data_IF_767981858025
#
_entry.id   IF_767981858025
#
_cell.length_a   1.000
_cell.length_b   1.000
_cell.length_c   1.000
_cell.angle_alpha   90.00
_cell.angle_beta   90.00
_cell.angle_gamma   90.00
#
_symmetry.space_group_name_H-M   'P 1'
#
loop_
_entity.id
_entity.type
_entity.pdbx_description
1 polymer ?
#
# COMPACT_ATOMS: atom_id res chain seq x y z
N UNK A 1 12.60 5.95 37.13
CA UNK A 1 13.07 6.97 36.04
C UNK A 1 12.76 6.52 34.68
N UNK A 2 11.68 7.15 34.21
CA UNK A 2 11.27 8.86 33.97
C UNK A 2 10.09 8.99 33.70
N UNK A 3 9.51 9.22 34.43
CA UNK A 3 7.61 9.79 33.64
C UNK A 3 7.34 11.17 32.64
N UNK A 4 7.85 10.41 31.45
CA UNK A 4 7.92 11.79 30.31
C UNK A 4 6.21 12.50 30.29
N UNK A 5 5.84 13.33 31.26
CA UNK A 5 4.58 14.14 31.30
C UNK A 5 5.53 14.91 30.84
N UNK A 6 4.81 15.45 29.11
CA UNK A 6 5.43 16.89 29.26
C UNK A 6 3.85 17.72 29.38
N UNK A 7 4.12 18.95 30.56
CA UNK A 7 3.49 19.93 30.69
C UNK A 7 2.92 20.54 30.08
N UNK A 8 2.41 21.10 28.78
CA UNK A 8 2.04 22.43 28.35
C UNK A 8 0.66 22.75 28.98
N UNK A 9 0.86 23.82 30.26
CA UNK A 9 0.29 24.26 31.39
C UNK A 9 0.12 25.86 31.02
N UNK A 10 -0.95 26.32 30.43
CA UNK A 10 -0.71 27.86 29.92
C UNK A 10 -2.05 27.91 31.34
N UNK A 11 -1.22 28.91 32.40
CA UNK A 11 -1.54 29.51 34.17
C UNK A 11 -2.39 30.91 33.47
N UNK A 12 -3.36 30.98 33.38
CA UNK A 12 -4.20 32.45 33.47
C UNK A 12 -4.93 32.50 35.20
N UNK A 13 -4.02 33.06 36.16
CA UNK A 13 -4.54 33.25 36.86
C UNK A 13 -5.35 34.95 36.92
N UNK A 14 -6.95 34.80 36.80
CA UNK A 14 -7.43 36.05 37.30
C UNK A 14 -7.24 36.24 38.77
N UNK A 15 -6.60 37.55 39.13
CA UNK A 15 -6.50 37.83 40.78
C UNK A 15 -7.42 38.96 40.67
N UNK A 16 -8.63 38.78 41.42
CA UNK A 16 -9.21 39.73 42.49
C UNK A 16 -9.33 39.73 43.33
N UNK A 17 -8.54 41.20 43.21
CA UNK A 17 -8.51 42.00 45.13
C UNK A 17 -10.09 41.93 45.77
N UNK A 18 -9.89 41.78 46.77
CA UNK A 18 -11.13 42.36 47.91
C UNK A 18 -10.62 42.12 49.22
N UNK A 19 -10.55 43.15 50.07
CA UNK A 19 -9.80 42.79 50.95
C UNK A 19 -10.06 42.12 52.28
N UNK A 20 -9.37 41.41 52.69
CA UNK A 20 -8.76 40.74 54.15
C UNK A 20 -9.17 39.11 54.15
N UNK A 21 -9.65 38.92 52.78
CA UNK A 21 -9.41 36.77 52.58
C UNK A 21 -9.24 36.52 51.29
N UNK A 22 -8.02 35.76 51.32
CA UNK A 22 -7.96 35.31 50.07
C UNK A 22 -8.40 33.63 50.04
N UNK A 23 -9.62 34.06 49.47
CA UNK A 23 -10.68 32.92 49.05
C UNK A 23 -10.33 32.02 47.69
N UNK A 24 -8.82 31.10 48.04
CA UNK A 24 -8.32 30.59 46.83
C UNK A 24 -10.06 29.13 46.31
N UNK A 25 -10.74 29.85 46.01
CA UNK A 25 -11.81 28.75 45.08
C UNK A 25 -11.31 27.81 43.97
N UNK A 26 -10.54 26.82 44.48
CA UNK A 26 -10.16 25.70 43.91
C UNK A 26 -10.77 24.78 42.90
N UNK A 27 -11.50 25.77 41.93
CA UNK A 27 -12.19 24.34 40.35
C UNK A 27 -11.15 24.78 39.80
N UNK A 28 -10.45 23.55 40.02
CA UNK A 28 -9.57 22.50 39.20
C UNK A 28 -10.13 21.62 38.34
N UNK A 29 -11.08 22.13 37.21
CA UNK A 29 -11.30 21.41 36.56
C UNK A 29 -10.25 21.20 35.60
N UNK A 30 -9.27 20.05 35.85
CA UNK A 30 -8.21 19.01 34.55
C UNK A 30 -9.37 18.80 33.60
N UNK A 31 -9.40 19.18 32.62
CA UNK A 31 -9.37 18.83 31.30
C UNK A 31 -8.24 17.96 30.94
N UNK A 32 -8.01 16.77 31.24
CA UNK A 32 -7.17 15.56 31.58
C UNK A 32 -7.74 15.07 29.66
N UNK A 33 -7.04 16.03 28.32
CA UNK A 33 -6.96 15.33 27.56
C UNK A 33 -5.79 13.98 27.52
N UNK A 34 -6.65 12.86 28.18
CA UNK A 34 -5.91 11.80 28.05
C UNK A 34 -5.93 11.25 26.76
N UNK A 35 -4.60 11.29 26.50
CA UNK A 35 -3.65 10.52 25.65
C UNK A 35 -4.15 8.90 25.48
N UNK A 36 -4.11 8.24 24.67
CA UNK A 36 -3.61 7.16 24.65
C UNK A 36 -3.30 6.56 23.62
N UNK A 37 -2.37 5.23 24.63
CA UNK A 37 -1.41 4.36 23.47
C UNK A 37 -2.23 3.13 23.10
N UNK A 38 -1.90 3.18 22.04
CA UNK A 38 -2.59 1.81 21.09
C UNK A 38 -1.77 0.99 20.67
N UNK A 39 -1.46 -0.52 21.70
CA UNK A 39 -0.60 -1.19 21.11
C UNK A 39 -0.67 -2.09 19.87
N UNK A 40 0.38 -2.42 18.79
CA UNK A 40 0.00 -3.44 17.90
C UNK A 40 0.77 -4.33 18.08
N UNK A 41 0.44 -5.86 17.98
CA UNK A 41 1.09 -6.74 17.99
C UNK A 41 0.70 -7.92 16.96
N UNK A 42 1.88 -8.38 16.53
CA UNK A 42 1.85 -9.20 15.03
C UNK A 42 2.62 -10.81 15.48
N UNK A 43 1.18 -11.67 15.12
CA UNK A 43 1.96 -13.16 15.50
C UNK A 43 2.28 -13.70 14.10
N UNK A 44 3.10 -14.31 13.53
CA UNK A 44 3.29 -15.05 12.43
C UNK A 44 3.11 -16.41 13.04
N UNK A 45 3.10 -17.39 11.58
CA UNK A 45 3.34 -18.63 11.84
C UNK A 45 4.27 -19.22 12.59
N UNK A 46 5.44 -18.15 12.06
CA UNK A 46 7.33 -18.76 12.94
C UNK A 46 6.84 -17.84 14.26
N UNK A 47 6.26 -16.91 14.66
CA UNK A 47 6.64 -16.56 16.19
C UNK A 47 6.14 -17.34 16.90
N UNK A 48 7.42 -18.18 18.05
CA UNK A 48 7.13 -18.69 18.59
C UNK A 48 6.62 -18.17 20.17
N UNK A 49 6.66 -16.91 20.53
CA UNK A 49 5.99 -16.24 21.34
C UNK A 49 5.21 -14.80 21.60
N UNK A 50 4.36 -15.11 20.76
CA UNK A 50 3.37 -13.72 21.06
C UNK A 50 3.20 -12.63 22.45
N UNK A 51 2.99 -13.80 23.52
CA UNK A 51 3.13 -13.25 24.77
C UNK A 51 4.44 -11.83 25.17
N UNK A 52 5.64 -12.39 24.51
CA UNK A 52 6.98 -10.99 24.91
C UNK A 52 6.45 -9.86 24.06
N UNK A 53 5.33 -9.51 23.02
CA UNK A 53 5.41 -8.55 22.53
C UNK A 53 4.22 -7.70 22.97
N UNK A 54 3.10 -8.83 23.75
CA UNK A 54 2.45 -7.78 24.30
C UNK A 54 2.85 -7.16 25.77
N UNK A 55 3.57 -8.38 26.10
CA UNK A 55 4.62 -7.65 27.71
C UNK A 55 5.09 -6.27 27.02
N UNK A 56 6.14 -6.08 26.55
CA UNK A 56 6.50 -5.20 25.46
C UNK A 56 5.82 -3.84 25.91
N UNK A 57 4.48 -4.47 24.90
CA UNK A 57 3.47 -2.99 25.05
C UNK A 57 3.30 -2.72 25.87
N UNK A 58 2.31 -3.54 26.67
CA UNK A 58 2.04 -3.55 28.20
C UNK A 58 3.25 -2.03 28.85
N UNK A 59 4.22 -3.20 28.80
CA UNK A 59 5.63 -2.16 29.71
C UNK A 59 5.68 -0.63 29.28
N UNK A 60 5.52 -0.50 27.82
CA UNK A 60 5.43 0.74 27.23
C UNK A 60 4.58 1.64 27.89
N UNK A 61 3.32 0.96 28.32
CA UNK A 61 2.54 1.72 28.64
C UNK A 61 0.73 1.91 28.06
N UNK A 62 0.72 0.94 26.92
CA UNK A 62 -0.21 0.68 25.75
C UNK A 62 -1.76 0.77 26.84
N UNK A 63 -2.35 1.10 26.54
CA UNK A 63 -3.86 1.45 27.26
C UNK A 63 -4.76 0.05 26.85
N UNK A 64 -4.61 -0.30 25.27
CA UNK A 64 -5.37 -0.98 24.85
C UNK A 64 -4.52 -1.63 23.63
N UNK A 65 -4.43 -2.90 23.52
CA UNK A 65 -3.52 -3.53 22.55
C UNK A 65 -4.10 -4.94 21.84
N UNK A 66 -3.83 -4.49 20.49
CA UNK A 66 -4.68 -5.51 19.08
C UNK A 66 -3.79 -6.21 18.98
N UNK A 67 -3.73 -7.25 18.55
CA UNK A 67 -2.85 -8.58 18.16
C UNK A 67 -3.79 -8.96 16.97
N UNK A 68 -2.84 -8.85 15.88
CA UNK A 68 -3.02 -9.47 14.46
C UNK A 68 -2.59 -10.92 14.25
N UNK A 69 -3.11 -12.00 13.61
CA UNK A 69 -2.58 -13.11 13.29
C UNK A 69 -2.36 -13.13 12.08
N UNK A 70 -0.92 -13.42 11.46
CA UNK A 70 -0.57 -13.48 10.41
C UNK A 70 -0.78 -14.78 9.56
N UNK A 71 -1.78 -15.60 9.35
CA UNK A 71 -1.72 -16.42 8.37
C UNK A 71 -1.97 -16.17 6.53
N UNK A 72 -1.05 -16.61 5.86
CA UNK A 72 -1.05 -16.49 4.51
C UNK A 72 -0.95 -14.90 3.94
N UNK A 73 -0.51 -14.72 2.79
CA UNK A 73 -0.09 -13.67 1.96
C UNK A 73 -1.70 -12.69 1.60
N UNK A 74 -2.61 -13.32 2.24
CA UNK A 74 -3.91 -12.32 2.26
C UNK A 74 -3.90 -11.95 3.75
N UNK A 75 -3.55 -12.20 4.71
CA UNK A 75 -3.95 -11.88 5.91
C UNK A 75 -4.37 -10.58 6.46
N UNK A 76 -5.67 -10.27 6.68
CA UNK A 76 -6.69 -9.09 6.77
C UNK A 76 -5.47 -8.69 8.15
N UNK A 77 -5.56 -7.32 8.53
CA UNK A 77 -5.40 -7.04 9.64
C UNK A 77 -6.28 -5.81 10.56
N UNK A 78 -7.34 -7.16 10.96
CA UNK A 78 -8.15 -6.63 11.81
C UNK A 78 -8.01 -5.74 12.99
N UNK A 79 -6.70 -5.83 13.70
CA UNK A 79 -6.05 -5.10 14.25
C UNK A 79 -5.94 -3.79 14.35
N UNK A 80 -5.02 -3.91 13.66
CA UNK A 80 -4.56 -2.38 13.25
C UNK A 80 -6.02 -1.28 12.34
N UNK A 81 -6.79 -2.01 11.89
CA UNK A 81 -7.92 -1.25 11.40
C UNK A 81 -8.77 -0.66 12.54
N UNK A 82 -9.19 -1.54 13.29
CA UNK A 82 -9.62 -1.46 14.45
C UNK A 82 -8.52 -0.22 15.40
N UNK A 83 -7.71 -0.52 15.42
CA UNK A 83 -6.59 0.95 16.31
C UNK A 83 -6.73 2.20 15.52
N UNK A 84 -6.67 1.88 14.20
CA UNK A 84 -6.96 3.23 13.14
C UNK A 84 -8.39 3.81 13.40
N UNK A 85 -8.86 2.78 13.72
CA UNK A 85 -10.57 3.10 13.74
C UNK A 85 -10.74 4.08 15.24
N UNK A 86 -10.10 3.36 16.56
CA UNK A 86 -10.25 4.09 17.77
C UNK A 86 -9.33 5.02 17.66
N UNK A 87 -8.12 5.26 17.18
CA UNK A 87 -7.01 6.25 17.48
C UNK A 87 -7.97 7.84 16.84
N UNK A 88 -7.32 8.99 17.84
CA UNK A 88 -7.31 10.13 17.82
C UNK A 88 -6.31 11.12 17.70
N UNK A 89 -6.63 12.36 16.98
CA UNK A 89 -5.65 13.30 17.23
C UNK A 89 -5.63 13.39 18.31
N UNK A 90 -3.70 13.19 19.09
CA UNK A 90 -3.28 12.97 20.10
C UNK A 90 -2.50 11.89 20.86
N UNK A 91 -3.20 10.39 20.22
CA UNK A 91 -3.01 9.80 19.87
C UNK A 91 -1.97 9.13 19.91
N UNK A 92 -1.09 8.10 20.89
CA UNK A 92 -0.20 7.37 20.16
C UNK A 92 -0.15 5.89 19.55
N UNK A 93 0.02 5.15 18.66
CA UNK A 93 0.18 3.78 18.07
C UNK A 93 1.63 3.58 18.29
N UNK A 94 1.31 2.31 18.91
CA UNK A 94 3.05 1.73 19.86
C UNK A 94 3.00 0.71 18.75
N UNK A 95 4.24 -0.11 18.38
CA UNK A 95 4.37 -1.18 18.22
C UNK A 95 5.84 -1.47 18.46
N UNK A 96 6.19 -3.06 18.54
CA UNK A 96 7.66 -2.92 18.99
C UNK A 96 8.81 -2.51 18.33
N UNK A 97 8.22 -3.56 16.54
CA UNK A 97 9.42 -3.50 15.59
C UNK A 97 8.30 -2.88 14.60
N UNK A 98 8.85 -2.42 13.30
CA UNK A 98 8.67 -1.81 12.03
C UNK A 98 7.86 -3.06 11.38
N UNK A 99 8.62 -4.03 10.97
CA UNK A 99 7.63 -5.47 10.63
C UNK A 99 6.34 -5.44 10.68
N UNK A 100 5.96 -5.14 12.20
CA UNK A 100 4.69 -4.95 12.53
C UNK A 100 3.77 -4.84 11.79
N UNK A 101 4.03 -3.32 11.76
CA UNK A 101 3.09 -2.15 11.25
C UNK A 101 2.71 -2.15 9.62
N UNK A 102 3.65 -3.16 8.67
CA UNK A 102 3.85 -2.35 7.24
C UNK A 102 4.08 -3.75 7.02
N UNK A 103 3.63 -4.41 5.82
CA UNK A 103 3.92 -6.09 4.66
C UNK A 103 5.82 -5.44 4.11
N UNK A 104 5.92 -3.94 3.45
CA UNK A 104 6.95 -3.46 2.68
C UNK A 104 7.31 -2.20 3.83
N UNK A 105 8.22 -1.57 3.32
CA UNK A 105 8.90 -0.40 3.58
C UNK A 105 7.91 0.83 3.19
N UNK A 106 7.30 0.74 1.69
CA UNK A 106 6.45 1.64 1.23
C UNK A 106 5.04 1.83 2.27
N UNK A 107 4.45 0.43 2.54
CA UNK A 107 3.49 0.67 3.64
C UNK A 107 3.55 1.57 4.61
N UNK A 108 4.37 1.46 5.71
CA UNK A 108 5.06 2.01 6.64
C UNK A 108 5.24 3.26 6.23
N UNK A 109 5.50 3.81 5.34
CA UNK A 109 5.79 5.25 4.84
C UNK A 109 4.44 5.84 4.43
N UNK A 110 3.56 5.34 4.15
CA UNK A 110 2.26 5.63 3.77
C UNK A 110 1.63 5.49 5.14
N UNK A 111 1.48 4.90 5.67
CA UNK A 111 0.82 4.71 7.00
C UNK A 111 1.17 5.98 8.31
N UNK A 112 2.62 5.81 8.48
CA UNK A 112 3.14 6.69 9.26
C UNK A 112 2.82 8.78 8.32
N UNK A 113 2.26 8.69 7.08
CA UNK A 113 1.90 9.94 6.67
C UNK A 113 0.55 9.99 6.84
N UNK A 114 -0.59 8.98 6.86
CA UNK A 114 -1.26 9.11 7.07
C UNK A 114 -1.67 9.18 8.67
N UNK A 115 -1.40 8.69 9.63
CA UNK A 115 -1.03 9.32 11.28
C UNK A 115 -0.73 10.13 11.31
N UNK A 116 0.20 11.33 10.59
CA UNK A 116 0.74 12.52 11.09
C UNK A 116 -0.67 13.28 10.19
N UNK A 117 -1.19 13.01 9.16
CA UNK A 117 -2.36 13.84 8.76
C UNK A 117 -3.35 14.01 9.74
N UNK A 118 -3.50 13.14 10.36
CA UNK A 118 -4.39 12.51 11.65
C UNK A 118 -4.66 13.09 12.93
N UNK A 119 -3.03 13.58 13.02
CA UNK A 119 -2.29 13.89 14.14
C UNK A 119 -2.28 12.66 15.30
N UNK A 120 -1.81 11.69 14.72
CA UNK A 120 -1.63 10.36 15.42
C UNK A 120 -0.12 10.30 15.42
N UNK A 121 0.38 10.12 16.22
CA UNK A 121 1.86 9.83 16.50
C UNK A 121 2.36 7.89 16.26
N UNK A 122 3.76 7.73 15.66
CA UNK A 122 3.73 6.37 15.66
C UNK A 122 5.18 6.38 16.82
N UNK A 123 4.84 5.16 17.69
CA UNK A 123 6.05 4.86 18.42
C UNK A 123 6.87 3.58 18.11
N UNK A 124 7.91 3.35 18.10
CA UNK A 124 8.45 1.84 17.83
C UNK A 124 9.38 1.48 18.91
N UNK A 125 8.87 0.46 19.58
CA UNK A 125 10.13 0.50 21.06
C UNK A 125 11.60 -0.10 20.15
N UNK A 126 11.36 -1.14 19.66
CA UNK A 126 12.91 -1.81 19.28
C UNK A 126 14.00 -0.91 18.76
N UNK A 127 13.65 0.62 17.60
CA UNK A 127 14.65 0.97 17.05
C UNK A 127 14.49 1.99 17.45
N UNK A 128 13.22 2.30 18.85
CA UNK A 128 13.41 3.52 19.66
C UNK A 128 13.24 4.98 18.72
N UNK A 129 12.06 4.61 17.59
CA UNK A 129 11.50 5.84 16.94
C UNK A 129 10.27 6.66 17.96
N UNK A 130 9.85 7.68 17.22
CA UNK A 130 8.67 8.75 18.37
C UNK A 130 8.34 9.81 17.15
N UNK A 131 7.24 9.30 16.43
CA UNK A 131 7.03 10.10 15.44
C UNK A 131 6.69 11.96 16.59
N UNK A 132 6.21 12.22 17.71
CA UNK A 132 5.96 12.90 18.33
C UNK A 132 7.18 14.05 18.33
N UNK A 133 8.31 13.28 18.14
CA UNK A 133 9.59 13.79 17.93
C UNK A 133 10.28 14.73 16.43
N UNK A 134 10.80 16.09 16.67
CA UNK A 134 12.08 16.21 15.24
C UNK A 134 12.33 14.99 14.49
N UNK A 135 13.31 14.04 15.44
CA UNK A 135 14.15 13.30 14.88
C UNK A 135 13.29 12.09 14.40
N UNK A 136 12.18 11.79 15.14
CA UNK A 136 11.56 10.67 14.60
C UNK A 136 11.07 10.99 13.07
N UNK A 137 10.35 11.57 13.14
CA UNK A 137 9.87 12.16 11.29
C UNK A 137 10.88 12.24 10.97
N UNK A 138 11.68 12.95 10.93
CA UNK A 138 13.00 13.12 10.33
C UNK A 138 13.49 11.82 9.72
N UNK A 139 13.40 10.75 10.79
CA UNK A 139 13.92 9.54 10.21
C UNK A 139 13.02 8.80 9.32
N UNK A 140 11.75 9.11 9.71
CA UNK A 140 10.83 8.63 8.28
C UNK A 140 10.73 9.07 7.05
N UNK A 141 11.10 10.47 7.34
CA UNK A 141 11.36 10.80 5.83
C UNK A 141 12.29 10.14 5.50
N UNK A 142 13.15 10.50 5.71
CA UNK A 142 14.98 9.32 4.91
C UNK A 142 14.66 7.99 4.37
N UNK A 143 13.72 7.46 4.95
CA UNK A 143 13.64 5.84 5.18
C UNK A 143 12.77 6.09 4.08
N UNK A 144 11.63 7.21 3.95
CA UNK A 144 10.63 7.66 2.62
C UNK A 144 11.60 7.65 1.27
N UNK A 145 12.77 8.73 1.11
CA UNK A 145 13.31 8.79 0.29
C UNK A 145 14.13 7.83 -0.37
N UNK A 146 14.56 6.92 0.70
CA UNK A 146 15.62 5.40 0.26
C UNK A 146 14.41 4.35 -0.33
N UNK A 147 13.38 4.39 0.13
CA UNK A 147 12.45 3.42 -0.09
C UNK A 147 11.91 4.19 -1.31
N UNK A 148 11.64 5.57 -1.79
CA UNK A 148 11.41 5.77 -3.31
C UNK A 148 12.39 5.56 -4.57
N UNK A 149 13.84 5.72 -3.63
CA UNK A 149 14.74 5.58 -4.76
C UNK A 149 15.21 4.32 -4.89
N UNK A 150 15.10 3.53 -4.10
CA UNK A 150 15.22 1.94 -4.45
C UNK A 150 13.56 1.55 -5.19
N UNK A 151 12.81 1.83 -4.96
CA UNK A 151 12.24 2.09 -5.96
C UNK A 151 11.60 1.91 -7.72
N UNK A 152 12.52 3.12 -7.91
CA UNK A 152 12.55 3.99 -9.45
C UNK A 152 13.66 3.24 -9.35
N UNK A 153 14.73 2.35 -8.82
CA UNK A 153 16.13 1.58 -9.51
C UNK A 153 15.22 0.14 -9.85
N UNK A 154 14.63 -0.25 -9.04
CA UNK A 154 13.87 -1.72 -9.34
C UNK A 154 13.36 -1.64 -11.12
N UNK A 155 12.34 -0.38 -10.82
CA UNK A 155 11.77 0.01 -12.33
C UNK A 155 12.53 -0.16 -13.44
N UNK A 156 13.31 0.73 -13.20
CA UNK A 156 14.61 0.94 -14.26
C UNK A 156 15.42 -0.14 -14.54
N UNK A 157 15.62 -0.66 -13.58
CA UNK A 157 16.51 -2.15 -14.11
C UNK A 157 15.42 -3.24 -14.97
N UNK A 158 13.64 -3.06 -14.45
CA UNK A 158 13.03 -4.20 -14.93
C UNK A 158 12.42 -3.49 -16.24
N UNK A 159 12.42 -2.38 -16.50
CA UNK A 159 12.19 -1.41 -18.32
C UNK A 159 13.57 -1.74 -18.85
N UNK A 160 14.81 -1.95 -18.62
CA UNK A 160 16.42 -2.19 -19.48
C UNK A 160 15.67 -3.41 -19.69
N UNK A 161 15.68 -4.37 -18.71
CA UNK A 161 15.82 -5.60 -19.10
C UNK A 161 14.66 -6.29 -19.70
N UNK A 162 13.64 -5.74 -20.21
CA UNK A 162 12.18 -5.91 -20.79
C UNK A 162 12.33 -5.26 -22.54
N UNK A 163 13.24 -4.12 -22.44
CA UNK A 163 14.19 -3.60 -23.85
C UNK A 163 14.68 -4.55 -24.37
N UNK A 164 15.77 -5.36 -23.49
CA UNK A 164 16.53 -6.37 -23.73
C UNK A 164 16.20 -7.39 -24.68
N UNK A 165 14.84 -7.92 -23.68
CA UNK A 165 14.34 -8.95 -23.83
C UNK A 165 13.52 -8.84 -25.31
N UNK A 166 12.76 -7.76 -25.53
CA UNK A 166 12.17 -7.52 -27.11
C UNK A 166 13.08 -7.41 -28.15
N UNK A 167 14.36 -7.06 -27.95
CA UNK A 167 15.74 -6.88 -29.06
C UNK A 167 15.83 -8.03 -29.71
N UNK A 168 16.31 -9.13 -28.12
CA UNK A 168 16.38 -10.49 -28.51
C UNK A 168 14.67 -11.40 -28.84
N UNK A 169 13.75 -10.57 -29.78
CA UNK A 169 12.65 -11.33 -29.74
C UNK A 169 11.93 -11.87 -28.79
N UNK A 170 11.81 -11.69 -27.56
CA UNK A 170 10.65 -11.93 -26.58
C UNK A 170 9.74 -10.58 -26.52
N UNK A 171 8.50 -11.45 -27.03
CA UNK A 171 7.60 -10.12 -27.29
C UNK A 171 6.60 -9.98 -25.94
N UNK A 172 7.46 -10.91 -24.89
CA UNK A 172 6.24 -10.76 -23.75
C UNK A 172 4.66 -11.01 -23.90
N UNK A 173 3.86 -11.01 -22.76
CA UNK A 173 2.32 -11.54 -22.81
C UNK A 173 1.56 -12.31 -22.98
N UNK A 174 0.51 -12.68 -22.36
CA UNK A 174 -0.24 -13.52 -22.07
C UNK A 174 -0.38 -14.62 -23.40
N UNK A 175 0.10 -15.77 -23.72
CA UNK A 175 0.15 -16.32 -24.73
C UNK A 175 -1.15 -16.86 -25.63
N UNK A 176 -1.85 -16.64 -27.12
CA UNK A 176 -2.88 -16.94 -27.11
C UNK A 176 -3.54 -18.01 -27.02
N UNK A 177 -4.86 -17.99 -26.58
CA UNK A 177 -5.04 -19.60 -26.71
C UNK A 177 -5.41 -20.58 -27.20
N UNK A 178 -5.74 -19.66 -29.15
CA UNK A 178 -5.49 -20.40 -30.29
C UNK A 178 -4.07 -20.50 -30.98
N UNK A 179 -3.78 -21.54 -31.61
CA UNK A 179 -2.98 -21.23 -32.33
C UNK A 179 -3.21 -20.82 -33.58
N UNK A 180 -1.95 -20.77 -34.88
CA UNK A 180 -2.06 -20.27 -36.18
C UNK A 180 -3.60 -21.47 -36.90
N UNK A 181 -2.77 -22.30 -36.42
CA UNK A 181 -3.96 -23.39 -37.14
C UNK A 181 -5.03 -23.49 -36.64
N UNK A 182 -5.12 -23.41 -35.38
CA UNK A 182 -6.85 -23.23 -34.92
C UNK A 182 -8.01 -22.10 -35.68
N UNK A 183 -7.01 -20.94 -35.36
CA UNK A 183 -7.14 -19.80 -35.94
C UNK A 183 -8.22 -19.61 -37.18
N UNK A 184 -6.99 -20.07 -38.44
CA UNK A 184 -7.69 -20.57 -39.79
C UNK A 184 -8.54 -22.11 -39.73
N UNK A 185 -9.00 -22.74 -38.78
CA UNK A 185 -9.78 -23.63 -38.72
C UNK A 185 -11.64 -22.66 -38.35
N UNK A 186 -11.06 -21.93 -37.16
CA UNK A 186 -12.36 -21.34 -36.82
C UNK A 186 -12.66 -20.51 -37.92
N UNK A 187 -12.02 -19.83 -38.74
CA UNK A 187 -11.87 -18.62 -40.02
C UNK A 187 -13.23 -19.85 -40.88
N UNK A 188 -12.50 -20.70 -41.34
CA UNK A 188 -13.48 -21.78 -41.99
C UNK A 188 -14.70 -22.42 -41.81
N UNK A 189 -14.60 -22.34 -40.40
CA UNK A 189 -15.95 -22.98 -39.95
C UNK A 189 -17.10 -21.64 -40.00
N UNK A 190 -16.16 -20.54 -39.57
CA UNK A 190 -17.48 -19.56 -39.89
C UNK A 190 -17.76 -18.64 -40.71
N UNK A 191 -17.09 -19.00 -41.55
CA UNK A 191 -16.98 -18.78 -43.31
C UNK A 191 -18.34 -19.60 -44.36
N UNK A 192 -18.20 -20.84 -43.57
CA UNK A 192 -18.83 -21.91 -44.19
C UNK A 192 -20.01 -21.61 -43.95
N UNK A 193 -20.66 -21.75 -45.06
CA UNK A 193 -22.43 -21.35 -45.08
C UNK A 193 -23.09 -22.99 -45.52
N UNK A 194 -24.03 -22.96 -44.82
CA UNK A 194 -25.15 -24.10 -45.13
C UNK A 194 -25.99 -24.09 -46.53
N UNK A 195 -26.75 -24.93 -47.05
CA UNK A 195 -27.36 -24.98 -48.38
C UNK A 195 -28.52 -24.07 -48.36
N UNK A 196 -29.00 -23.17 -46.97
CA UNK A 196 -29.94 -22.70 -46.86
C UNK A 196 -29.63 -20.88 -47.01
N UNK A 197 -27.94 -21.06 -47.29
CA UNK A 197 -27.35 -20.04 -47.62
C UNK A 197 -26.97 -19.11 -45.98
N UNK A 198 -27.55 -19.54 -45.21
CA UNK A 198 -26.90 -18.89 -43.53
C UNK A 198 -25.79 -19.94 -43.20
N UNK A 199 -25.26 -19.20 -42.02
CA UNK A 199 -23.95 -19.56 -41.70
C UNK A 199 -23.98 -21.61 -41.02
N UNK A 200 -23.11 -22.31 -41.40
CA UNK A 200 -23.34 -23.54 -40.81
C UNK A 200 -23.01 -23.75 -39.56
N UNK A 201 -22.18 -22.91 -38.79
CA UNK A 201 -21.82 -23.07 -37.37
C UNK A 201 -21.77 -21.65 -36.80
N UNK A 202 -22.78 -21.06 -35.48
CA UNK A 202 -22.78 -20.28 -34.62
C UNK A 202 -21.21 -19.70 -34.15
N UNK A 203 -20.88 -18.92 -34.02
CA UNK A 203 -19.70 -18.47 -33.34
C UNK A 203 -19.89 -19.04 -31.82
N UNK A 204 -20.98 -19.47 -30.62
CA UNK A 204 -20.88 -20.41 -29.76
C UNK A 204 -20.72 -21.37 -29.94
N UNK A 205 -21.17 -22.01 -30.90
CA UNK A 205 -20.53 -23.59 -31.72
C UNK A 205 -18.84 -23.46 -31.72
N UNK A 206 -18.42 -22.93 -32.09
CA UNK A 206 -17.00 -22.81 -32.97
C UNK A 206 -16.34 -22.46 -31.35
N UNK A 207 -16.73 -21.36 -30.42
CA UNK A 207 -16.19 -21.39 -29.22
C UNK A 207 -16.16 -22.32 -28.37
N UNK A 208 -16.86 -23.35 -28.17
CA UNK A 208 -16.78 -24.64 -27.77
C UNK A 208 -15.77 -25.65 -28.40
N UNK A 209 -16.29 -25.32 -29.77
CA UNK A 209 -15.32 -26.76 -30.41
C UNK A 209 -13.87 -26.48 -30.01
N UNK A 210 -13.94 -25.22 -29.35
CA UNK A 210 -12.13 -24.78 -29.13
C UNK A 210 -11.69 -24.59 -28.16
N UNK A 211 -12.79 -24.80 -26.73
CA UNK A 211 -13.02 -24.59 -25.28
C UNK A 211 -12.51 -22.77 -25.10
N UNK A 212 -12.85 -22.02 -25.93
CA UNK A 212 -12.55 -20.56 -25.37
C UNK A 212 -13.96 -20.13 -26.05
N UNK A 213 -13.92 -18.48 -25.41
CA UNK A 213 -15.28 -17.78 -25.19
C UNK A 213 -15.43 -16.80 -26.54
N UNK A 214 -16.30 -16.40 -27.30
CA UNK A 214 -16.94 -16.15 -28.06
C UNK A 214 -16.29 -14.46 -28.38
N UNK A 215 -15.81 -14.03 -27.18
CA UNK A 215 -14.88 -12.39 -27.59
C UNK A 215 -13.55 -12.82 -28.09
N UNK A 216 -13.34 -14.46 -27.65
CA UNK A 216 -11.79 -14.85 -27.87
C UNK A 216 -11.62 -15.02 -29.43
N UNK A 217 -12.83 -15.58 -29.60
CA UNK A 217 -13.31 -16.34 -31.20
C UNK A 217 -13.43 -14.85 -32.20
N UNK A 218 -14.15 -13.70 -31.86
CA UNK A 218 -13.93 -12.79 -32.64
C UNK A 218 -12.71 -11.72 -32.69
N UNK A 219 -11.82 -11.64 -31.60
CA UNK A 219 -10.95 -10.72 -31.57
C UNK A 219 -9.73 -11.47 -32.71
N UNK A 220 -9.85 -13.12 -33.37
CA UNK A 220 -9.19 -13.34 -33.99
C UNK A 220 -9.55 -13.36 -35.39
N UNK A 221 -11.18 -13.44 -35.39
CA UNK A 221 -11.60 -12.86 -37.11
C UNK A 221 -11.62 -11.24 -37.27
N UNK A 222 -11.45 -10.72 -36.44
CA UNK A 222 -11.54 -8.89 -36.60
C UNK A 222 -10.00 -8.59 -36.93
N UNK A 223 -9.16 -8.97 -37.02
CA UNK A 223 -7.73 -9.11 -37.38
C UNK A 223 -6.96 -9.19 -38.89
N UNK A 224 -8.16 -9.32 -39.91
CA UNK A 224 -7.79 -9.15 -40.82
C UNK A 224 -8.53 -8.19 -41.79
N UNK A 225 -9.53 -7.16 -41.33
CA UNK A 225 -10.28 -6.19 -42.12
C UNK A 225 -9.44 -4.80 -42.04
N UNK A 226 -8.33 -5.33 -41.07
CA UNK A 226 -7.19 -3.68 -40.92
C UNK A 226 -6.07 -3.70 -41.55
N UNK A 227 -5.62 -4.27 -43.09
CA UNK A 227 -4.35 -3.81 -43.06
C UNK A 227 -3.69 -3.18 -43.60
N UNK A 228 -3.65 -2.48 -42.14
CA UNK A 228 -2.52 -1.37 -41.91
C UNK A 228 -1.54 -1.81 -41.09
N UNK A 229 -0.47 -1.32 -41.40
CA UNK A 229 0.70 -1.40 -40.15
C UNK A 229 0.69 -1.43 -38.88
N UNK A 230 0.82 -2.64 -38.21
CA UNK A 230 1.36 -2.93 -36.83
C UNK A 230 1.83 -1.35 -36.12
N UNK A 231 0.62 -0.05 -35.46
CA UNK A 231 1.51 0.90 -34.68
C UNK A 231 2.95 0.54 -33.59
N UNK A 232 4.32 0.33 -34.53
CA UNK A 232 5.46 0.74 -33.90
C UNK A 232 5.03 2.05 -33.76
N UNK A 233 4.61 2.20 -31.95
CA UNK A 233 5.14 3.00 -31.24
C UNK A 233 6.51 3.45 -31.44
N UNK A 234 6.84 4.47 -32.21
CA UNK A 234 8.39 5.31 -32.20
C UNK A 234 8.33 6.01 -30.25
N UNK A 235 9.39 5.35 -30.43
CA UNK A 235 9.97 6.21 -29.05
C UNK A 235 10.12 7.74 -29.53
N UNK A 236 10.51 8.53 -28.84
CA UNK A 236 11.22 10.04 -29.59
C UNK A 236 12.40 10.05 -29.21
N UNK A 237 13.51 9.99 -30.33
CA UNK A 237 14.83 10.24 -30.23
C UNK A 237 15.20 11.49 -29.34
N UNK A 238 16.03 11.06 -28.64
CA UNK A 238 16.61 12.71 -27.98
C UNK A 238 17.62 13.08 -29.07
N UNK A 239 17.01 14.29 -29.80
CA UNK A 239 17.90 15.29 -30.03
C UNK A 239 19.08 15.24 -29.11
N UNK A 240 19.90 15.56 -29.93
CA UNK A 240 21.54 16.04 -29.39
C UNK A 240 21.76 17.57 -30.15
N UNK A 241 21.23 18.43 -29.44
CA UNK A 241 21.85 19.92 -29.47
C UNK A 241 22.79 20.13 -28.16
N UNK A 242 23.79 20.53 -28.03
CA UNK A 242 24.93 20.94 -28.81
C UNK A 242 25.35 21.94 -27.73
N UNK A 243 26.87 21.56 -27.43
CA UNK A 243 28.04 21.90 -27.60
C UNK A 243 27.73 23.58 -27.85
N UNK A 244 28.03 24.66 -27.49
CA UNK A 244 28.71 25.77 -28.04
C UNK A 244 29.30 26.65 -26.54
N UNK A 245 30.57 26.78 -26.29
CA UNK A 245 31.49 27.44 -25.38
C UNK A 245 30.82 28.23 -23.89
#
# INVERSE_FOLDING_TARGET
MSPNLRKNCRLSLKITADSNRVKVSENLRFHYAHFMKIGLARVSTRDQHPHAQEDALRAAGCDEVFTDHASGVLAKRPGLDKALLMARAGDQIVVTKLDRLGRSLTNLIELSKTLQDRGIDLVVLDQGVDTSTAVGRMFFSILGAIAEFEHALMSERTAEGLAAARARGRTGGRKPKLGARQVEIARKMYDETGDDGKRKYTVAQIAAEFGVTRPTIYRHLSTKDSGGPSSARSAPTPEASGLTH
#
